data_IF_088082849189
#
_entry.id   IF_088082849189
#
_cell.length_a   1.000
_cell.length_b   1.000
_cell.length_c   1.000
_cell.angle_alpha   90.00
_cell.angle_beta   90.00
_cell.angle_gamma   90.00
#
_symmetry.space_group_name_H-M   'P 1'
#
loop_
_entity.id
_entity.type
_entity.pdbx_description
1 polymer ?
#
# COMPACT_ATOMS: atom_id res chain seq x y z
N UNK A 1 8.54 6.91 6.28
CA UNK A 1 8.12 6.70 7.54
C UNK A 1 6.12 7.02 8.00
N UNK A 2 5.55 6.33 8.04
CA UNK A 2 4.08 6.56 8.42
C UNK A 2 4.36 6.50 9.90
N UNK A 3 4.18 7.61 11.01
CA UNK A 3 4.22 7.30 12.35
C UNK A 3 2.99 6.98 13.02
N UNK A 4 1.98 6.76 12.29
CA UNK A 4 0.28 6.76 13.36
C UNK A 4 0.01 5.37 13.11
N UNK A 5 -0.89 4.99 14.07
CA UNK A 5 -1.81 3.68 13.87
C UNK A 5 -2.54 3.56 12.45
N UNK A 6 -3.21 4.94 12.28
CA UNK A 6 -4.53 4.78 11.77
C UNK A 6 -4.09 4.34 10.00
N UNK A 7 -4.79 4.27 9.59
CA UNK A 7 -4.45 4.73 7.49
C UNK A 7 -4.94 5.79 7.15
N UNK A 8 -4.32 5.98 6.42
CA UNK A 8 -4.77 7.63 5.67
C UNK A 8 -3.52 8.00 5.38
N UNK A 9 -2.36 7.21 5.20
CA UNK A 9 -1.20 7.86 4.45
C UNK A 9 -1.17 8.77 3.46
N UNK A 10 -1.03 10.84 3.37
CA UNK A 10 -1.67 11.36 1.90
C UNK A 10 -1.17 11.32 0.54
N UNK A 11 -1.80 11.29 0.29
CA UNK A 11 -1.66 10.99 -1.41
C UNK A 11 -0.66 11.73 -2.15
N UNK A 12 -0.22 12.78 -1.49
CA UNK A 12 0.96 13.24 -1.65
C UNK A 12 2.47 13.05 -1.51
N UNK A 13 2.66 12.17 -0.71
CA UNK A 13 3.55 11.09 0.15
C UNK A 13 4.09 9.92 -0.32
N UNK A 14 2.88 9.63 -1.28
CA UNK A 14 3.61 8.98 -2.54
C UNK A 14 4.52 9.24 -3.94
N UNK A 15 5.00 8.77 -3.87
CA UNK A 15 6.03 8.82 -5.69
C UNK A 15 4.49 8.33 -6.34
N UNK A 16 4.70 8.99 -8.00
CA UNK A 16 3.85 8.85 -8.90
C UNK A 16 4.83 8.89 -10.20
N UNK A 17 4.04 7.55 -10.79
CA UNK A 17 4.64 7.60 -12.06
C UNK A 17 3.33 7.60 -13.28
N UNK A 18 3.68 8.27 -14.59
CA UNK A 18 2.81 8.02 -15.74
C UNK A 18 2.27 7.01 -16.23
N UNK A 19 0.73 6.99 -16.37
CA UNK A 19 0.08 5.40 -16.36
C UNK A 19 -0.02 4.52 -15.27
N UNK A 20 0.67 4.67 -14.22
CA UNK A 20 0.39 4.17 -13.18
C UNK A 20 -0.74 4.78 -12.23
N UNK A 21 -1.62 4.19 -11.47
CA UNK A 21 -2.63 4.24 -10.87
C UNK A 21 -2.78 4.68 -9.18
N UNK A 22 -3.35 5.27 -8.37
CA UNK A 22 -3.32 5.32 -7.55
C UNK A 22 -4.69 5.28 -6.63
N UNK A 23 -4.78 4.94 -5.73
CA UNK A 23 -5.68 4.61 -4.78
C UNK A 23 -6.09 5.54 -4.07
N UNK A 24 -6.59 7.13 -3.92
CA UNK A 24 -7.43 7.98 -3.46
C UNK A 24 -7.44 7.51 -1.81
N UNK A 25 -6.53 8.10 -1.10
CA UNK A 25 -6.52 8.44 0.27
C UNK A 25 -7.83 7.89 0.77
N UNK A 26 -8.95 8.92 0.54
CA UNK A 26 -10.35 8.56 1.52
C UNK A 26 -10.97 7.25 1.04
N UNK A 27 -10.78 6.45 -0.03
CA UNK A 27 -11.09 5.20 -0.65
C UNK A 27 -10.02 4.14 -0.16
N UNK A 28 -8.69 4.18 -0.34
CA UNK A 28 -8.01 3.54 0.82
C UNK A 28 -8.12 3.26 1.82
N UNK A 29 -8.67 4.09 2.59
CA UNK A 29 -9.08 4.03 4.19
C UNK A 29 -10.00 3.52 4.24
N UNK A 30 -11.12 3.49 3.26
CA UNK A 30 -12.32 2.17 3.37
C UNK A 30 -11.98 1.01 3.49
N UNK A 31 -11.19 0.84 2.19
CA UNK A 31 -10.38 -0.46 2.16
C UNK A 31 -9.85 -0.81 3.07
N UNK A 32 -9.05 -0.55 3.59
CA UNK A 32 -7.90 -0.99 4.89
C UNK A 32 -9.26 -0.63 6.13
N UNK A 33 -9.81 -0.84 6.23
CA UNK A 33 -11.22 -0.98 7.33
C UNK A 33 -11.73 -1.71 6.58
N UNK A 34 -12.68 -1.91 5.37
CA UNK A 34 -13.07 -3.33 5.26
C UNK A 34 -12.05 -4.72 5.01
N UNK A 35 -11.46 -4.64 4.86
CA UNK A 35 -9.86 -5.44 4.92
C UNK A 35 -10.33 -6.18 6.03
N UNK A 36 -10.60 -5.70 7.18
CA UNK A 36 -10.35 -6.55 8.75
C UNK A 36 -9.12 -7.21 9.08
N UNK A 37 -8.20 -6.49 8.52
CA UNK A 37 -6.53 -6.90 8.74
C UNK A 37 -6.47 -6.85 10.43
N UNK A 38 -5.57 -8.02 10.77
CA UNK A 38 -5.09 -8.26 12.10
C UNK A 38 -3.13 -8.90 12.08
N UNK A 39 -2.70 -8.32 13.38
CA UNK A 39 -0.97 -8.94 12.92
C UNK A 39 -0.55 -10.30 12.68
N UNK A 40 -0.05 -10.51 12.09
CA UNK A 40 0.25 -11.97 11.33
C UNK A 40 -0.52 -12.57 10.19
N UNK A 41 -0.91 -11.73 9.56
CA UNK A 41 -1.66 -11.99 8.32
C UNK A 41 -0.82 -12.25 7.29
N UNK A 42 -1.31 -12.58 6.24
CA UNK A 42 -0.74 -12.86 5.15
C UNK A 42 -1.38 -12.25 3.76
N UNK A 43 -1.46 -11.11 3.63
CA UNK A 43 -2.29 -10.25 2.48
C UNK A 43 -1.37 -10.51 1.21
N UNK A 44 -2.66 -10.78 0.25
CA UNK A 44 -1.94 -10.86 -1.22
C UNK A 44 -2.68 -9.32 -1.73
N UNK A 45 -2.27 -8.57 -2.41
CA UNK A 45 -2.35 -7.30 -3.42
C UNK A 45 -2.19 -7.57 -4.73
N UNK A 46 -3.51 -8.07 -5.34
CA UNK A 46 -3.58 -8.23 -7.19
C UNK A 46 -3.69 -6.93 -7.54
N UNK A 47 -3.33 -6.22 -8.13
CA UNK A 47 -2.93 -5.11 -9.19
C UNK A 47 -2.54 -4.15 -8.23
N UNK A 48 -1.68 -3.87 -7.74
CA UNK A 48 -0.73 -3.04 -6.76
C UNK A 48 -0.56 -1.64 -7.29
N UNK A 49 -0.42 -1.67 -8.40
CA UNK A 49 0.22 -0.61 -9.29
C UNK A 49 0.67 0.34 -8.44
N UNK A 50 0.82 1.59 -7.58
CA UNK A 50 1.72 2.50 -6.90
C UNK A 50 2.39 1.96 -5.49
N UNK A 51 1.63 0.65 -5.29
CA UNK A 51 1.67 0.22 -3.71
C UNK A 51 1.01 0.68 -2.37
N UNK A 52 0.19 1.57 -2.45
CA UNK A 52 -0.70 2.65 -1.54
C UNK A 52 -1.19 1.45 -0.57
N UNK A 53 -2.01 0.62 -1.09
CA UNK A 53 -2.79 -0.21 -0.49
C UNK A 53 -2.08 -1.26 0.48
N UNK A 54 -1.07 -1.71 -0.68
CA UNK A 54 -0.01 -2.73 0.51
C UNK A 54 1.09 -2.34 1.47
N UNK A 55 1.81 -1.14 0.77
CA UNK A 55 2.28 -0.52 2.57
C UNK A 55 1.62 -0.22 3.54
N UNK A 56 0.12 0.61 3.44
CA UNK A 56 -0.87 0.73 4.26
C UNK A 56 -1.58 -0.69 4.88
N UNK A 57 -1.73 -1.60 4.25
CA UNK A 57 -1.57 -3.06 4.61
C UNK A 57 -0.67 -3.59 5.58
N UNK A 58 0.78 -3.15 5.10
CA UNK A 58 1.72 -3.62 5.76
C UNK A 58 1.94 -3.33 7.44
N UNK A 59 1.55 -2.35 7.57
CA UNK A 59 1.33 -1.24 8.59
C UNK A 59 0.15 -2.11 9.96
N UNK A 60 -0.57 -2.31 9.40
CA UNK A 60 -1.73 -3.03 9.92
C UNK A 60 -1.52 -4.52 9.98
N UNK A 61 -0.82 -5.56 9.65
CA UNK A 61 -0.53 -6.94 9.49
C UNK A 61 0.78 -6.49 10.83
N UNK A 62 1.61 -5.94 10.64
CA UNK A 62 2.69 -6.05 11.87
C UNK A 62 3.84 -7.41 11.47
N UNK A 63 3.66 -8.45 12.81
CA UNK A 63 4.31 -9.47 12.20
C UNK A 63 3.94 -10.38 11.06
N UNK A 64 3.31 -9.53 10.20
CA UNK A 64 2.57 -10.75 9.33
C UNK A 64 3.34 -10.14 7.76
N UNK A 65 2.99 -10.53 6.74
CA UNK A 65 3.84 -9.61 4.91
C UNK A 65 2.65 -9.90 4.16
N UNK A 66 2.65 -8.77 3.02
CA UNK A 66 1.97 -8.17 2.33
C UNK A 66 2.95 -8.73 1.36
N UNK A 67 2.50 -9.47 0.05
CA UNK A 67 2.77 -9.93 -1.15
C UNK A 67 1.74 -8.87 -2.32
N UNK A 68 2.44 -7.98 -2.56
CA UNK A 68 2.57 -6.85 -4.15
C UNK A 68 2.55 -7.78 -4.97
N UNK A 69 1.42 -7.91 -6.12
CA UNK A 69 1.43 -8.88 -7.29
C UNK A 69 1.17 -7.73 -8.70
N UNK A 70 1.87 -7.27 -9.15
CA UNK A 70 1.12 -6.55 -10.35
C UNK A 70 2.22 -6.98 -11.54
N UNK A 71 1.74 -6.89 -12.81
CA UNK A 71 1.71 -7.66 -14.07
C UNK A 71 2.71 -6.64 -15.45
N UNK A 72 2.45 -5.23 -14.71
CA UNK A 72 2.87 -4.29 -15.13
C UNK A 72 4.39 -4.03 -13.95
N UNK A 73 5.42 -3.61 -15.52
CA UNK A 73 6.79 -3.52 -14.54
C UNK A 73 6.80 -2.06 -13.68
N UNK A 74 6.28 -1.03 -14.49
CA UNK A 74 6.49 0.26 -14.16
C UNK A 74 5.83 -0.04 -12.38
N UNK A 75 4.55 -0.41 -12.35
CA UNK A 75 4.15 -0.52 -11.09
C UNK A 75 4.22 -0.85 -10.30
N UNK A 76 5.68 -2.17 -10.44
CA UNK A 76 6.17 -2.65 -9.62
C UNK A 76 7.37 -1.86 -8.96
N UNK A 77 8.15 -1.74 -9.86
CA UNK A 77 8.95 -0.48 -10.15
C UNK A 77 9.02 0.74 -8.43
N UNK A 78 7.81 1.22 -9.50
CA UNK A 78 6.92 2.44 -8.06
C UNK A 78 6.45 1.57 -6.90
N UNK A 79 5.73 1.34 -6.40
CA UNK A 79 5.28 -0.01 -5.55
C UNK A 79 7.03 -0.17 -4.92
N UNK A 80 8.19 -0.76 -5.18
CA UNK A 80 9.25 -0.68 -4.80
C UNK A 80 10.07 0.50 -3.84
N UNK A 81 10.14 1.78 -4.53
CA UNK A 81 10.52 2.85 -4.71
C UNK A 81 9.28 3.92 -3.42
N UNK A 82 8.03 3.33 -3.71
CA UNK A 82 6.96 3.72 -2.70
C UNK A 82 7.74 3.13 -1.03
N UNK A 83 8.24 2.00 -1.49
CA UNK A 83 7.97 1.15 0.20
C UNK A 83 9.29 1.18 0.57
N UNK A 84 10.90 1.75 0.18
CA UNK A 84 11.55 2.58 0.49
C UNK A 84 11.85 3.97 0.83
N UNK A 85 10.76 4.63 0.74
CA UNK A 85 9.96 6.05 1.23
C UNK A 85 9.33 6.07 2.76
N UNK A 86 8.77 4.73 2.40
CA UNK A 86 7.23 5.04 3.39
C UNK A 86 7.09 3.76 4.46
N UNK A 87 7.72 2.51 4.46
CA UNK A 87 7.90 1.23 5.38
C UNK A 87 8.71 2.29 6.80
#
# INVERSE_FOLDING_TARGET
MWNYKTPGIPDDAFERSENVPITKEEVRVIQISKARLCPGYTVYDIGCGSGSISIEAAIQVESGKVIAIDYDINAIELTKKNIENLD
#
